data_IF_710167586167
#
_entry.id   IF_710167586167
#
_cell.length_a   1.000
_cell.length_b   1.000
_cell.length_c   1.000
_cell.angle_alpha   90.00
_cell.angle_beta   90.00
_cell.angle_gamma   90.00
#
_symmetry.space_group_name_H-M   'P 1'
#
loop_
_entity.id
_entity.type
_entity.pdbx_description
1 polymer ?
#
# COMPACT_ATOMS: atom_id res chain seq x y z
N UNK A 1 36.51 15.58 -70.71
CA UNK A 1 35.68 16.53 -69.74
C UNK A 1 34.26 14.94 -69.51
N UNK A 2 34.86 14.14 -68.33
CA UNK A 2 34.35 14.33 -66.66
C UNK A 2 33.13 14.61 -66.22
N UNK A 3 32.40 13.55 -66.42
CA UNK A 3 31.42 13.27 -65.52
C UNK A 3 30.77 11.88 -65.37
N UNK A 4 30.41 10.89 -64.47
CA UNK A 4 30.25 11.60 -62.97
C UNK A 4 29.33 10.74 -62.38
N UNK A 5 29.70 9.68 -62.00
CA UNK A 5 28.60 8.22 -61.67
C UNK A 5 27.93 8.82 -59.90
N UNK A 6 26.86 9.60 -60.41
CA UNK A 6 25.94 9.52 -59.04
C UNK A 6 25.62 8.36 -58.68
N UNK A 7 26.95 7.88 -57.13
CA UNK A 7 26.60 6.76 -56.83
C UNK A 7 25.36 7.44 -55.30
N UNK A 8 24.31 7.07 -55.65
CA UNK A 8 23.55 7.25 -54.04
C UNK A 8 23.67 6.27 -53.08
N UNK A 9 24.46 6.50 -52.11
CA UNK A 9 24.76 5.36 -50.85
C UNK A 9 23.88 5.71 -49.94
N UNK A 10 22.94 4.80 -49.77
CA UNK A 10 21.58 5.13 -48.74
C UNK A 10 22.46 4.51 -47.73
N UNK A 11 22.20 5.95 -46.77
CA UNK A 11 22.69 5.73 -44.91
C UNK A 11 21.76 5.20 -44.70
N UNK A 12 21.70 3.99 -44.07
CA UNK A 12 21.66 2.95 -43.73
C UNK A 12 21.26 3.83 -42.06
N UNK A 13 19.98 4.51 -41.77
CA UNK A 13 19.61 4.91 -40.45
C UNK A 13 19.49 4.07 -39.52
N UNK A 14 20.48 3.42 -38.95
CA UNK A 14 20.51 2.50 -37.53
C UNK A 14 19.36 3.07 -36.69
N UNK A 15 18.58 2.45 -36.73
CA UNK A 15 17.28 2.86 -35.64
C UNK A 15 18.20 2.80 -34.69
N UNK A 16 18.37 3.69 -33.78
CA UNK A 16 19.03 4.37 -32.99
C UNK A 16 18.38 3.09 -31.64
N UNK A 17 18.60 1.89 -31.49
CA UNK A 17 17.90 1.25 -30.31
C UNK A 17 17.80 2.31 -29.07
N UNK A 18 16.86 1.88 -28.25
CA UNK A 18 16.44 2.83 -27.84
C UNK A 18 17.40 2.70 -26.27
N UNK A 19 18.42 3.86 -25.78
CA UNK A 19 19.47 3.24 -24.93
C UNK A 19 19.17 3.12 -23.19
N UNK A 20 19.78 1.66 -23.37
CA UNK A 20 19.03 0.39 -22.18
C UNK A 20 19.55 1.72 -21.25
N UNK A 21 18.48 1.75 -19.70
CA UNK A 21 18.62 2.62 -18.37
C UNK A 21 19.84 1.91 -18.11
N UNK A 22 21.55 2.57 -17.26
CA UNK A 22 21.69 1.42 -15.92
C UNK A 22 21.76 2.48 -15.10
N UNK A 23 21.25 2.04 -13.79
CA UNK A 23 21.36 2.59 -12.57
C UNK A 23 21.83 1.58 -11.32
N UNK A 24 22.28 2.24 -10.38
CA UNK A 24 22.61 1.81 -8.82
C UNK A 24 21.98 2.32 -7.82
N UNK A 25 21.52 1.90 -6.70
CA UNK A 25 21.01 2.16 -5.54
C UNK A 25 19.37 0.94 -5.38
N UNK A 26 19.10 0.82 -4.18
CA UNK A 26 18.17 -0.27 -3.76
C UNK A 26 18.94 -1.62 -3.42
N UNK A 27 18.24 -2.39 -3.51
CA UNK A 27 18.81 -3.73 -3.30
C UNK A 27 18.65 -4.47 -4.67
N UNK A 28 19.16 -5.01 -5.72
CA UNK A 28 19.63 -5.66 -7.10
C UNK A 28 18.77 -6.91 -6.46
N UNK A 29 18.24 -7.52 -8.26
CA UNK A 29 18.09 -8.43 -8.72
C UNK A 29 17.63 -8.98 -10.41
N UNK A 30 17.78 -9.86 -10.72
CA UNK A 30 17.91 -10.07 -11.85
C UNK A 30 16.38 -11.00 -12.22
N UNK A 31 15.77 -10.47 -13.18
CA UNK A 31 15.04 -11.29 -14.06
C UNK A 31 14.34 -11.62 -15.25
N UNK A 32 14.07 -12.90 -15.72
CA UNK A 32 13.89 -13.10 -17.18
C UNK A 32 12.44 -13.39 -17.30
N UNK A 33 11.69 -13.27 -18.36
CA UNK A 33 10.63 -13.19 -18.63
C UNK A 33 10.67 -13.12 -20.21
N UNK A 34 9.56 -14.05 -20.42
CA UNK A 34 9.50 -14.64 -22.05
C UNK A 34 10.45 -14.15 -22.39
N UNK A 35 11.33 -14.28 -22.35
CA UNK A 35 12.96 -14.05 -23.06
C UNK A 35 13.24 -12.70 -23.37
N UNK A 36 13.15 -12.26 -22.65
CA UNK A 36 13.12 -10.81 -22.32
C UNK A 36 14.51 -10.72 -20.75
N UNK A 37 15.18 -9.84 -20.69
CA UNK A 37 16.23 -9.98 -19.46
C UNK A 37 15.79 -8.46 -18.74
N UNK A 38 15.68 -8.33 -17.24
CA UNK A 38 15.72 -7.40 -16.55
C UNK A 38 16.37 -7.27 -15.33
N UNK A 39 16.98 -5.43 -14.79
CA UNK A 39 16.81 -5.43 -13.45
C UNK A 39 16.00 -4.92 -13.08
N UNK A 40 16.09 -5.18 -12.01
CA UNK A 40 14.85 -4.65 -10.40
C UNK A 40 15.65 -3.87 -9.76
N UNK A 41 15.46 -2.92 -9.29
CA UNK A 41 16.07 -2.21 -7.98
C UNK A 41 14.89 -2.04 -6.65
N UNK A 42 15.05 -2.58 -5.58
CA UNK A 42 14.45 -2.34 -4.46
C UNK A 42 14.76 -1.52 -3.24
N UNK A 43 13.98 -0.60 -3.29
CA UNK A 43 14.06 0.36 -2.36
C UNK A 43 12.67 0.16 -0.84
N UNK A 44 13.67 -0.60 0.34
CA UNK A 44 12.05 -0.87 1.17
C UNK A 44 13.04 0.68 2.10
N UNK A 45 13.79 1.13 2.02
CA UNK A 45 14.11 2.29 2.82
C UNK A 45 14.80 3.68 1.51
N UNK A 46 14.40 4.62 1.96
CA UNK A 46 14.63 6.00 1.72
C UNK A 46 16.04 5.45 1.12
N UNK A 47 16.59 6.54 -0.18
CA UNK A 47 18.11 6.59 -0.49
C UNK A 47 18.22 7.68 -1.78
N UNK A 48 19.33 7.03 -2.81
CA UNK A 48 19.36 7.70 -4.25
C UNK A 48 19.27 6.22 -5.04
N UNK A 49 18.69 6.52 -6.28
CA UNK A 49 18.52 5.75 -7.63
C UNK A 49 19.59 6.91 -8.27
N UNK A 50 20.67 6.47 -9.06
CA UNK A 50 21.51 6.96 -9.60
C UNK A 50 21.71 6.32 -11.16
N UNK A 51 21.26 7.10 -12.26
CA UNK A 51 21.06 6.71 -13.29
C UNK A 51 22.29 7.16 -13.98
N UNK A 52 23.46 6.12 -14.28
CA UNK A 52 24.50 6.60 -14.66
C UNK A 52 24.22 6.48 -16.22
N UNK A 53 23.38 5.59 -16.64
CA UNK A 53 22.83 5.71 -18.37
C UNK A 53 21.20 6.64 -17.95
N UNK A 54 21.00 7.52 -18.38
CA UNK A 54 19.58 7.52 -18.76
C UNK A 54 18.82 6.81 -19.61
N UNK A 55 17.46 6.42 -19.15
CA UNK A 55 16.73 5.40 -20.52
C UNK A 55 15.51 4.97 -19.68
N UNK A 56 15.01 4.62 -20.73
CA UNK A 56 13.31 4.00 -19.92
C UNK A 56 13.12 2.97 -18.99
N UNK A 57 11.85 3.29 -18.07
CA UNK A 57 12.26 2.26 -16.46
C UNK A 57 10.96 2.21 -16.46
N UNK A 58 10.43 1.15 -16.21
CA UNK A 58 9.29 0.79 -15.22
C UNK A 58 9.03 1.11 -13.71
N UNK A 59 8.28 1.39 -13.16
CA UNK A 59 8.29 1.34 -11.74
C UNK A 59 7.11 1.26 -11.03
N UNK A 60 6.90 0.78 -9.87
CA UNK A 60 5.97 0.45 -9.02
C UNK A 60 6.53 1.42 -7.56
N UNK A 61 5.53 2.69 -7.29
CA UNK A 61 5.50 3.66 -6.05
C UNK A 61 4.60 3.01 -5.08
N UNK A 62 4.55 2.78 -3.62
CA UNK A 62 3.50 2.71 -3.35
C UNK A 62 3.95 3.36 -1.77
N UNK A 63 2.66 4.27 -1.54
CA UNK A 63 2.65 4.82 -0.11
C UNK A 63 2.78 3.80 1.23
N UNK A 64 3.03 4.42 2.51
CA UNK A 64 2.91 3.61 3.48
C UNK A 64 1.28 3.28 3.97
N UNK A 65 0.97 2.38 4.87
CA UNK A 65 -0.41 2.22 5.10
C UNK A 65 -1.00 2.63 5.98
N UNK A 66 -2.05 3.54 6.96
CA UNK A 66 -2.44 4.22 7.52
C UNK A 66 -2.55 2.73 8.89
N UNK A 67 -1.86 3.11 10.26
CA UNK A 67 -2.62 2.51 11.24
C UNK A 67 -4.09 2.21 11.85
N UNK A 68 -4.33 1.04 12.37
CA UNK A 68 -5.82 1.16 13.07
C UNK A 68 -5.68 1.97 14.63
N UNK A 69 -7.07 2.21 14.92
CA UNK A 69 -7.26 2.72 15.98
C UNK A 69 -7.44 1.50 17.01
N UNK A 70 -6.75 1.91 18.38
CA UNK A 70 -7.40 0.75 19.58
C UNK A 70 -8.24 1.51 19.96
N UNK A 71 -8.55 0.27 21.06
CA UNK A 71 -9.95 0.42 22.16
C UNK A 71 -9.76 0.71 23.42
N UNK A 72 -10.77 0.70 23.84
CA UNK A 72 -10.57 1.17 25.36
C UNK A 72 -12.33 0.15 26.08
N UNK A 73 -12.02 -0.10 26.62
CA UNK A 73 -13.10 -1.01 27.51
C UNK A 73 -14.11 -1.81 26.64
N UNK A 74 -15.41 -1.56 26.40
CA UNK A 74 -16.17 -2.06 25.46
C UNK A 74 -16.25 -2.02 24.39
N UNK A 75 -15.39 -1.08 23.44
CA UNK A 75 -15.35 -0.40 22.26
C UNK A 75 -14.36 -1.06 21.69
N UNK A 76 -14.66 -0.94 20.04
CA UNK A 76 -13.78 -1.79 19.18
C UNK A 76 -13.07 -0.07 18.10
N UNK A 77 -12.00 -0.40 17.64
CA UNK A 77 -11.51 0.63 16.49
C UNK A 77 -11.55 0.22 14.89
N UNK A 78 -12.09 1.17 14.23
CA UNK A 78 -11.43 1.27 13.10
C UNK A 78 -10.70 0.94 12.72
N UNK A 79 -10.48 0.20 11.22
CA UNK A 79 -8.77 0.19 10.77
C UNK A 79 -8.39 1.00 10.08
N UNK A 80 -7.01 1.05 9.85
CA UNK A 80 -6.42 1.53 8.76
C UNK A 80 -6.52 1.46 7.12
N UNK A 81 -6.45 2.57 6.37
CA UNK A 81 -6.28 2.50 4.52
C UNK A 81 -5.41 2.29 4.42
N UNK A 82 -5.11 1.58 3.28
CA UNK A 82 -3.51 1.46 2.34
C UNK A 82 -2.99 2.57 1.92
N UNK A 83 -1.65 2.20 1.47
CA UNK A 83 -1.10 3.13 0.72
C UNK A 83 -1.50 3.38 -0.75
N UNK A 84 -1.10 4.55 -1.36
CA UNK A 84 -1.66 4.34 -2.68
C UNK A 84 -0.44 4.32 -3.63
N UNK A 85 -0.97 3.16 -5.09
CA UNK A 85 -0.22 2.37 -5.60
C UNK A 85 -0.02 2.98 -6.90
N UNK A 86 0.87 3.57 -7.37
CA UNK A 86 1.58 4.47 -8.50
C UNK A 86 2.36 3.04 -9.78
N UNK A 87 2.03 2.73 -10.40
CA UNK A 87 2.66 1.78 -11.63
C UNK A 87 2.74 2.81 -12.92
N UNK A 88 4.13 2.51 -13.09
CA UNK A 88 4.17 2.81 -14.72
C UNK A 88 5.35 2.89 -15.84
N UNK A 89 5.56 3.55 -16.34
CA UNK A 89 7.23 3.73 -16.77
C UNK A 89 7.00 5.11 -17.49
N UNK A 90 8.57 5.76 -17.27
CA UNK A 90 8.68 7.15 -17.46
C UNK A 90 10.36 6.49 -18.23
N UNK A 91 10.70 7.94 -19.16
CA UNK A 91 11.99 8.13 -19.10
C UNK A 91 12.65 9.41 -18.15
N UNK A 92 13.74 8.78 -17.54
CA UNK A 92 14.69 9.05 -17.04
C UNK A 92 15.99 9.63 -17.53
N UNK A 93 16.26 11.34 -17.22
CA UNK A 93 18.07 10.86 -17.74
C UNK A 93 19.08 10.95 -16.68
N UNK A 94 20.27 10.83 -17.28
CA UNK A 94 21.63 10.38 -16.28
C UNK A 94 21.17 11.18 -15.29
N UNK A 95 21.80 10.78 -14.21
CA UNK A 95 21.95 11.32 -13.04
C UNK A 95 21.52 11.14 -11.60
N UNK A 96 21.69 11.36 -10.63
CA UNK A 96 21.20 11.25 -9.19
C UNK A 96 19.30 11.43 -9.16
N UNK A 97 18.19 10.61 -8.74
CA UNK A 97 17.22 10.67 -8.26
C UNK A 97 16.78 10.38 -6.89
N UNK A 98 16.14 11.20 -6.53
CA UNK A 98 15.67 10.75 -4.72
C UNK A 98 14.79 9.82 -4.68
N UNK A 99 14.62 9.13 -4.01
CA UNK A 99 13.83 8.32 -3.61
C UNK A 99 13.60 7.82 -2.10
N UNK A 100 12.41 8.06 -1.84
CA UNK A 100 11.23 8.38 -0.58
C UNK A 100 10.73 7.11 -0.56
N UNK A 101 10.67 6.17 0.57
CA UNK A 101 10.06 5.23 1.18
C UNK A 101 9.54 5.43 2.33
N UNK A 102 7.95 6.18 2.32
CA UNK A 102 7.00 6.45 3.42
C UNK A 102 7.06 5.23 3.97
N UNK A 103 7.20 5.80 5.75
CA UNK A 103 7.05 4.87 6.72
C UNK A 103 5.05 4.43 6.69
N UNK A 104 4.70 3.24 6.96
CA UNK A 104 3.41 2.83 7.73
C UNK A 104 2.89 3.89 9.04
N UNK A 105 1.22 4.19 9.02
CA UNK A 105 1.25 4.80 10.13
C UNK A 105 0.61 4.27 11.67
N UNK A 106 1.69 4.98 12.56
CA UNK A 106 1.50 3.99 13.87
C UNK A 106 -0.07 3.48 14.64
N UNK A 107 -0.26 2.52 14.51
CA UNK A 107 -1.39 1.99 15.50
C UNK A 107 -1.80 3.12 16.77
N UNK A 108 -3.06 2.82 16.77
CA UNK A 108 -3.78 3.70 18.16
C UNK A 108 -3.54 2.99 19.74
N UNK A 109 -2.97 3.70 20.32
CA UNK A 109 -2.83 3.31 21.70
C UNK A 109 -4.32 3.49 22.78
N UNK A 110 -4.73 2.13 23.25
CA UNK A 110 -5.99 2.63 23.84
C UNK A 110 -7.16 3.18 22.93
N UNK A 111 -7.79 3.81 23.86
CA UNK A 111 -8.90 4.59 22.27
C UNK A 111 -8.22 5.95 21.58
N UNK A 112 -7.30 5.44 21.13
CA UNK A 112 -6.52 6.62 20.42
C UNK A 112 -6.72 6.35 19.03
N UNK A 113 -6.55 7.40 17.91
CA UNK A 113 -7.03 7.30 16.38
C UNK A 113 -5.62 6.60 16.02
N UNK A 114 -5.76 5.95 14.96
CA UNK A 114 -4.83 5.46 14.51
C UNK A 114 -3.72 6.59 13.31
N UNK A 115 -2.35 6.33 13.05
CA UNK A 115 -2.01 7.32 12.61
C UNK A 115 -2.08 7.17 10.93
N UNK A 116 -1.65 8.20 10.32
CA UNK A 116 -2.03 7.82 8.55
C UNK A 116 -0.25 7.69 8.21
N UNK A 117 -0.59 6.81 6.91
CA UNK A 117 0.73 6.56 6.51
C UNK A 117 1.42 7.56 5.89
N UNK A 118 2.67 7.64 5.16
CA UNK A 118 3.90 8.51 4.93
C UNK A 118 3.31 8.12 3.31
N UNK A 119 3.75 9.35 2.78
CA UNK A 119 4.05 9.15 0.79
C UNK A 119 5.78 8.47 0.24
N UNK A 120 5.42 7.59 -0.38
CA UNK A 120 6.86 7.12 -1.04
C UNK A 120 6.58 8.10 -2.25
N UNK A 121 7.86 8.47 -2.61
CA UNK A 121 8.25 8.97 -4.03
C UNK A 121 9.36 8.69 -5.00
N UNK A 122 9.84 8.75 -6.25
CA UNK A 122 10.79 8.45 -7.30
C UNK A 122 10.54 10.12 -8.17
N UNK A 123 11.60 10.60 -7.12
CA UNK A 123 11.85 12.35 -7.58
C UNK A 123 10.07 12.78 -7.84
N UNK A 124 9.54 13.41 -8.52
CA UNK A 124 8.73 14.02 -9.01
C UNK A 124 7.37 13.25 -8.21
N UNK A 125 7.25 11.64 -8.80
CA UNK A 125 6.62 10.96 -8.53
C UNK A 125 5.92 10.61 -7.87
N UNK A 126 4.99 10.56 -6.80
CA UNK A 126 4.44 10.55 -5.58
C UNK A 126 3.59 9.68 -5.28
N UNK A 127 3.25 8.56 -4.14
CA UNK A 127 1.99 8.10 -3.64
C UNK A 127 1.89 7.62 -2.81
N UNK A 128 0.50 8.61 -2.43
CA UNK A 128 0.47 9.33 -1.20
C UNK A 128 0.13 7.78 -0.04
N UNK A 129 0.35 8.24 1.04
CA UNK A 129 -0.29 7.50 1.83
C UNK A 129 -1.51 6.78 2.49
N UNK A 130 -1.96 5.83 3.36
CA UNK A 130 -3.17 5.89 4.10
C UNK A 130 -4.03 6.72 4.85
N UNK A 131 -5.30 6.69 4.81
CA UNK A 131 -5.95 6.85 6.41
C UNK A 131 -5.78 6.22 7.49
N UNK A 132 -6.12 6.70 8.40
CA UNK A 132 -5.52 5.81 9.90
C UNK A 132 -6.78 5.61 10.59
N UNK A 133 -7.01 4.70 11.34
CA UNK A 133 -8.49 3.93 11.76
C UNK A 133 -9.10 4.72 12.80
N UNK A 134 -10.32 4.68 12.89
CA UNK A 134 -11.08 6.12 13.78
C UNK A 134 -11.57 5.43 15.00
N UNK A 135 -11.13 5.91 16.13
CA UNK A 135 -11.74 5.15 17.84
C UNK A 135 -13.47 5.45 17.62
N UNK A 136 -13.74 4.74 19.00
CA UNK A 136 -14.85 4.77 18.95
C UNK A 136 -15.63 6.28 19.30
N UNK A 137 -16.60 6.38 17.90
CA UNK A 137 -17.96 7.74 18.22
C UNK A 137 -16.90 8.48 16.77
N UNK A 138 -15.98 8.38 16.47
CA UNK A 138 -15.41 9.20 15.56
C UNK A 138 -15.53 8.56 13.67
N UNK A 139 -15.27 9.54 12.79
CA UNK A 139 -15.12 8.52 12.00
C UNK A 139 -13.21 8.08 11.74
N UNK A 140 -12.91 7.70 10.38
CA UNK A 140 -12.04 7.24 9.94
C UNK A 140 -10.64 8.64 9.61
N UNK A 141 -9.68 8.37 9.47
CA UNK A 141 -8.98 9.35 8.97
C UNK A 141 -9.15 9.51 7.36
N UNK A 142 -9.30 10.89 7.01
CA UNK A 142 -8.22 10.70 5.29
C UNK A 142 -7.10 10.30 4.95
N UNK A 143 -6.93 10.06 3.74
CA UNK A 143 -5.84 9.51 2.96
C UNK A 143 -5.93 9.06 1.59
N UNK A 144 -5.18 8.47 0.76
CA UNK A 144 -4.91 7.77 -0.35
C UNK A 144 -6.46 6.94 -0.47
N UNK A 145 -6.20 5.91 0.41
CA UNK A 145 -7.36 5.18 0.73
C UNK A 145 -7.37 5.20 2.56
N UNK A 146 -9.23 5.31 2.25
CA UNK A 146 -9.47 6.31 3.83
C UNK A 146 -9.15 4.79 4.87
N UNK A 147 -9.31 5.27 6.02
CA UNK A 147 -9.58 4.49 7.41
C UNK A 147 -10.69 4.17 7.56
N UNK A 148 -11.13 2.90 8.33
CA UNK A 148 -12.73 2.85 8.72
C UNK A 148 -13.06 3.36 9.77
N UNK A 149 -14.38 3.78 10.07
CA UNK A 149 -15.20 4.09 11.32
C UNK A 149 -14.63 3.54 12.15
N UNK A 150 -14.78 4.16 13.98
CA UNK A 150 -14.46 3.63 14.71
C UNK A 150 -16.07 2.92 15.05
N UNK A 151 -16.02 2.19 16.06
CA UNK A 151 -17.30 1.90 16.56
C UNK A 151 -18.55 2.78 17.11
N UNK A 152 -19.37 2.71 16.85
CA UNK A 152 -20.74 3.46 17.04
C UNK A 152 -21.33 3.02 18.20
N UNK A 153 -21.49 3.56 19.21
CA UNK A 153 -23.01 3.43 20.34
C UNK A 153 -24.03 4.06 20.49
N UNK A 154 -23.92 4.44 19.05
CA UNK A 154 -25.64 5.28 18.64
C UNK A 154 -26.04 4.24 17.45
N UNK A 155 -27.31 4.75 16.99
CA UNK A 155 -28.02 3.97 15.85
C UNK A 155 -27.32 4.71 14.40
N UNK A 156 -26.52 5.64 14.42
CA UNK A 156 -25.57 5.84 13.49
C UNK A 156 -24.50 5.96 13.09
N UNK A 157 -24.24 5.02 12.50
CA UNK A 157 -22.90 4.30 11.80
C UNK A 157 -22.03 5.89 11.93
N UNK A 158 -20.78 5.64 12.45
CA UNK A 158 -19.29 6.39 12.41
C UNK A 158 -19.02 6.02 10.48
N UNK A 159 -18.77 7.19 10.13
CA UNK A 159 -18.18 7.11 8.29
C UNK A 159 -16.90 6.57 8.64
N UNK A 160 -16.37 5.70 7.33
CA UNK A 160 -15.37 5.58 7.18
C UNK A 160 -14.56 7.21 6.67
N UNK A 161 -13.13 7.04 6.65
CA UNK A 161 -12.55 7.79 6.34
C UNK A 161 -12.41 8.29 4.82
N UNK A 162 -12.26 9.92 4.20
CA UNK A 162 -12.63 9.68 2.97
C UNK A 162 -11.16 9.27 1.89
N UNK A 163 -10.60 8.53 0.70
CA UNK A 163 -9.92 8.33 0.10
C UNK A 163 -10.46 8.98 -1.14
N UNK A 164 -9.15 8.60 -2.33
CA UNK A 164 -9.59 9.07 -3.36
C UNK A 164 -10.79 8.34 -3.78
N UNK A 165 -11.54 8.52 -5.09
CA UNK A 165 -12.70 8.26 -5.46
C UNK A 165 -12.93 6.68 -5.67
N UNK A 166 -14.27 6.13 -5.08
CA UNK A 166 -14.19 5.13 -4.70
C UNK A 166 -13.32 4.12 -4.02
N UNK A 167 -12.55 4.69 -3.31
CA UNK A 167 -11.05 4.11 -2.30
C UNK A 167 -11.57 4.52 -0.65
N UNK A 168 -12.50 5.09 -0.21
CA UNK A 168 -12.91 5.24 0.94
C UNK A 168 -13.12 3.77 2.47
N UNK A 169 -13.35 4.32 3.67
CA UNK A 169 -12.94 3.64 4.55
C UNK A 169 -14.36 3.00 4.31
N UNK A 170 -14.67 1.77 5.22
CA UNK A 170 -15.86 1.37 5.54
C UNK A 170 -16.55 2.19 6.60
N UNK A 171 -17.49 1.71 6.89
CA UNK A 171 -18.48 2.79 7.96
C UNK A 171 -18.52 1.28 9.44
N UNK A 172 -18.62 1.66 10.60
CA UNK A 172 -18.97 1.00 11.06
C UNK A 172 -20.33 0.64 11.46
N UNK A 173 -20.26 -0.08 12.27
CA UNK A 173 -22.21 -0.48 12.23
C UNK A 173 -23.12 -0.22 13.37
N UNK A 174 -24.31 0.80 13.15
CA UNK A 174 -25.02 1.14 14.31
C UNK A 174 -25.38 0.42 15.44
N UNK A 175 -24.57 0.49 16.69
CA UNK A 175 -24.88 -0.58 17.97
C UNK A 175 -26.42 -0.50 18.33
N UNK A 176 -26.74 0.90 18.80
CA UNK A 176 -28.18 1.52 18.90
C UNK A 176 -27.83 0.70 20.60
N UNK A 177 -26.89 1.24 21.23
CA UNK A 177 -27.00 0.60 22.77
C UNK A 177 -26.13 -1.03 22.88
N UNK A 178 -26.26 -1.53 21.97
CA UNK A 178 -26.89 -3.51 21.91
C UNK A 178 -25.00 -4.11 22.04
N UNK A 179 -24.18 -4.77 23.15
CA UNK A 179 -22.92 -4.90 22.79
C UNK A 179 -22.49 -6.01 21.79
N UNK A 180 -23.84 -6.51 21.58
CA UNK A 180 -22.95 -7.56 20.37
C UNK A 180 -22.83 -7.01 18.88
N UNK A 181 -23.36 -5.43 18.61
CA UNK A 181 -23.22 -4.91 17.50
C UNK A 181 -21.81 -3.96 17.36
N UNK A 182 -21.57 -4.35 17.95
CA UNK A 182 -19.85 -3.28 18.14
C UNK A 182 -18.76 -3.78 17.57
N UNK A 183 -19.07 -3.17 16.54
CA UNK A 183 -18.50 -3.69 15.34
C UNK A 183 -17.90 -2.40 14.31
N UNK A 184 -16.34 -2.28 13.96
CA UNK A 184 -15.80 -1.26 13.14
C UNK A 184 -15.41 -1.84 12.01
N UNK A 185 -15.37 -0.62 11.24
CA UNK A 185 -15.28 -0.85 9.76
C UNK A 185 -14.04 -0.85 9.19
N UNK A 186 -13.42 -1.43 8.74
CA UNK A 186 -12.50 -2.22 7.45
C UNK A 186 -11.81 -0.28 6.57
N UNK A 187 -10.48 -0.56 6.28
CA UNK A 187 -9.83 0.85 5.73
C UNK A 187 -10.11 0.39 4.06
N UNK A 188 -10.07 1.14 3.92
CA UNK A 188 -10.08 1.23 1.76
C UNK A 188 -9.16 0.72 1.44
N UNK A 189 -8.74 -0.15 0.25
CA UNK A 189 -7.38 -0.47 -0.24
C UNK A 189 -7.53 0.30 -1.45
N UNK A 190 -6.32 0.24 -1.67
CA UNK A 190 -5.89 1.02 -3.26
C UNK A 190 -6.34 0.15 -4.72
N UNK A 191 -7.07 -0.85 -4.28
CA UNK A 191 -7.97 -2.19 -5.50
C UNK A 191 -9.36 -1.42 -5.52
N UNK A 192 -10.46 -0.94 -4.31
CA UNK A 192 -11.33 -0.84 -3.69
C UNK A 192 -11.61 -0.73 -2.53
N UNK A 193 -13.09 0.81 -2.27
CA UNK A 193 -13.89 0.53 -1.18
C UNK A 193 -13.55 -0.87 0.29
N UNK A 194 -13.68 -0.14 0.94
CA UNK A 194 -13.67 -1.25 2.81
C UNK A 194 -15.38 -1.18 2.13
N UNK A 195 -16.06 -2.76 2.37
CA UNK A 195 -17.65 -2.60 2.35
C UNK A 195 -18.14 -2.30 4.02
N UNK A 196 -19.23 -1.66 4.73
CA UNK A 196 -19.43 -2.02 5.49
C UNK A 196 -19.28 -2.72 6.81
N UNK A 197 -19.01 -2.57 8.27
CA UNK A 197 -19.07 -3.55 8.77
C UNK A 197 -20.49 -4.23 9.07
N UNK A 198 -20.76 -5.06 9.52
CA UNK A 198 -22.32 -5.85 9.69
C UNK A 198 -22.81 -5.84 10.87
N UNK A 199 -23.95 -6.87 10.93
CA UNK A 199 -23.97 -6.82 12.82
C UNK A 199 -23.23 -7.98 13.56
N UNK A 200 -22.48 -8.95 12.62
CA UNK A 200 -22.38 -10.09 12.68
C UNK A 200 -20.67 -10.05 12.63
N UNK A 201 -20.11 -9.08 12.10
CA UNK A 201 -18.95 -8.83 12.00
C UNK A 201 -18.30 -7.74 11.38
N UNK A 202 -16.75 -7.54 12.12
CA UNK A 202 -15.91 -6.28 11.74
C UNK A 202 -15.94 -6.36 10.32
N UNK A 203 -16.03 -4.57 9.32
CA UNK A 203 -15.65 -4.26 8.29
C UNK A 203 -14.32 -5.18 7.49
N UNK A 204 -14.50 -5.78 6.30
CA UNK A 204 -13.14 -6.30 5.50
C UNK A 204 -12.71 -4.99 5.26
N UNK A 205 -11.28 -5.26 5.38
CA UNK A 205 -10.15 -4.57 4.57
C UNK A 205 -10.40 -4.24 2.80
N UNK A 206 -11.02 -3.65 1.72
CA UNK A 206 -10.85 -2.90 1.01
C UNK A 206 -9.46 -3.86 -0.10
N UNK A 207 -9.83 -4.09 -0.85
CA UNK A 207 -8.68 -4.92 -1.18
C UNK A 207 -7.64 -3.74 -2.60
N UNK A 208 -6.38 -4.21 -2.29
CA UNK A 208 -5.16 -3.73 -2.97
C UNK A 208 -5.22 -4.29 -4.23
N UNK A 209 -3.91 -2.93 -5.08
CA UNK A 209 -3.85 -3.39 -6.58
C UNK A 209 -3.16 -5.03 -6.64
N UNK A 210 -2.98 -5.88 -7.60
CA UNK A 210 -2.39 -6.45 -8.11
C UNK A 210 -1.39 -6.77 -9.60
N UNK A 211 0.35 -6.15 -9.09
CA UNK A 211 1.38 -5.83 -9.99
C UNK A 211 2.33 -7.14 -10.26
N UNK A 212 2.97 -7.20 -11.46
CA UNK A 212 4.12 -8.43 -11.42
C UNK A 212 5.32 -7.76 -11.67
N UNK A 213 5.60 -6.63 -11.16
CA UNK A 213 6.72 -5.56 -11.26
C UNK A 213 8.38 -6.41 -10.46
N UNK A 214 8.01 -7.61 -9.96
CA UNK A 214 9.30 -8.62 -9.80
C UNK A 214 9.02 -9.65 -10.47
N UNK A 215 8.33 -10.18 -11.83
CA UNK A 215 7.82 -11.11 -12.31
C UNK A 215 6.94 -11.75 -11.62
N UNK A 216 6.38 -11.98 -10.24
CA UNK A 216 5.44 -12.45 -9.42
C UNK A 216 4.62 -11.81 -9.05
N UNK A 217 3.08 -11.96 -9.50
CA UNK A 217 1.97 -11.00 -9.31
C UNK A 217 1.62 -11.08 -7.94
N UNK A 218 1.33 -9.97 -7.05
CA UNK A 218 1.53 -9.46 -5.94
C UNK A 218 0.38 -8.85 -5.39
N UNK A 219 -0.21 -8.89 -4.44
CA UNK A 219 -1.07 -7.65 -4.20
C UNK A 219 -0.41 -6.41 -3.12
N UNK A 220 -0.60 -5.12 -3.50
CA UNK A 220 -0.07 -3.89 -2.38
C UNK A 220 -1.34 -3.06 -2.47
N UNK A 221 -1.02 -2.91 -1.20
CA UNK A 221 -2.07 -1.21 -0.64
C UNK A 221 -3.45 -1.84 -0.26
N UNK A 222 -3.98 -3.13 0.31
CA UNK A 222 -4.77 -3.59 0.93
C UNK A 222 -4.95 -2.72 1.92
N UNK A 223 -6.39 -2.28 2.84
CA UNK A 223 -6.75 -2.10 3.62
C UNK A 223 -6.98 -2.57 4.77
N UNK A 224 -6.77 -2.33 6.20
CA UNK A 224 -7.09 -3.31 7.58
C UNK A 224 -8.47 -3.61 7.29
N UNK A 225 -8.59 -4.40 8.26
CA UNK A 225 -9.51 -5.13 9.24
C UNK A 225 -10.11 -4.93 10.19
N UNK A 226 -11.41 -4.22 9.90
CA UNK A 226 -11.99 -3.60 11.66
C UNK A 226 -12.01 -4.21 12.89
N UNK A 227 -11.82 -3.91 14.19
CA UNK A 227 -11.95 -4.56 15.24
C UNK A 227 -13.45 -4.77 15.61
N UNK A 228 -13.35 -5.76 16.22
CA UNK A 228 -15.03 -6.40 17.14
C UNK A 228 -14.55 -6.33 18.16
N UNK A 229 -16.20 -6.65 18.97
CA UNK A 229 -16.33 -6.93 20.65
C UNK A 229 -16.65 -8.51 20.79
N UNK A 230 -16.32 -8.90 21.64
CA UNK A 230 -16.36 -10.15 21.95
C UNK A 230 -16.18 -11.35 21.47
N UNK A 231 -17.07 -11.97 20.61
CA UNK A 231 -17.38 -13.37 19.32
C UNK A 231 -17.68 -13.26 18.19
N UNK A 232 -17.99 -11.80 17.88
CA UNK A 232 -17.83 -11.28 16.59
C UNK A 232 -16.55 -11.54 15.62
N UNK A 233 -16.50 -12.42 14.48
CA UNK A 233 -15.71 -12.32 13.40
C UNK A 233 -14.90 -11.12 13.01
N UNK A 234 -13.42 -10.72 13.31
CA UNK A 234 -12.83 -9.41 13.25
C UNK A 234 -12.85 -9.54 11.68
N UNK A 235 -12.81 -8.17 11.40
CA UNK A 235 -13.22 -8.09 9.93
C UNK A 235 -11.48 -8.96 9.44
N UNK A 236 -11.47 -9.21 7.72
CA UNK A 236 -10.16 -9.91 7.16
C UNK A 236 -9.54 -8.68 6.73
N UNK A 237 -8.70 -9.22 5.54
CA UNK A 237 -7.91 -8.07 5.17
C UNK A 237 -7.21 -8.86 3.74
N UNK A 238 -6.89 -8.68 3.08
CA UNK A 238 -5.99 -8.95 1.81
C UNK A 238 -4.64 -7.79 1.17
N UNK A 239 -3.72 -8.72 0.53
CA UNK A 239 -2.67 -7.59 0.03
C UNK A 239 -2.24 -6.53 0.90
N UNK A 240 -1.58 -7.55 1.84
CA UNK A 240 -0.42 -7.04 2.54
C UNK A 240 -1.42 -6.50 3.85
N UNK A 241 -2.89 -5.89 3.91
CA UNK A 241 -3.63 -5.42 5.11
C UNK A 241 -3.54 -6.38 6.00
N UNK A 242 -3.84 -6.06 7.37
CA UNK A 242 -3.95 -6.55 8.66
C UNK A 242 -5.30 -6.86 9.11
N UNK A 243 -5.72 -7.96 9.70
CA UNK A 243 -6.85 -8.50 9.87
C UNK A 243 -7.24 -7.60 11.13
N UNK A 244 -8.56 -7.69 11.81
CA UNK A 244 -8.64 -6.42 13.00
C UNK A 244 -8.66 -7.75 14.04
N UNK A 245 -8.68 -7.37 15.24
CA UNK A 245 -8.79 -8.03 16.55
C UNK A 245 -10.25 -7.92 16.74
N UNK A 246 -10.42 -8.98 17.90
CA UNK A 246 -11.19 -9.46 18.34
C UNK A 246 -11.19 -9.77 19.92
N UNK A 247 -12.17 -9.20 20.92
CA UNK A 247 -12.18 -9.72 22.52
C UNK A 247 -12.03 -10.88 22.84
N UNK A 248 -12.89 -12.36 22.38
CA UNK A 248 -13.10 -13.83 22.95
C UNK A 248 -13.21 -14.29 22.27
N UNK A 249 -11.89 -15.54 22.23
CA UNK A 249 -11.01 -15.13 22.60
C UNK A 249 -10.28 -14.09 22.28
N UNK A 250 -9.21 -13.46 22.76
CA UNK A 250 -8.71 -12.16 22.05
C UNK A 250 -7.80 -12.44 21.43
N UNK A 251 -7.90 -12.06 20.17
CA UNK A 251 -7.07 -12.15 18.96
C UNK A 251 -6.55 -10.42 19.13
N UNK A 252 -5.30 -10.40 18.97
CA UNK A 252 -4.76 -8.86 18.22
C UNK A 252 -4.96 -8.75 17.41
N UNK A 253 -4.97 -7.18 16.95
CA UNK A 253 -5.09 -6.47 15.17
C UNK A 253 -3.52 -7.06 14.66
N UNK A 254 -3.69 -7.70 13.25
CA UNK A 254 -2.54 -7.70 13.29
C UNK A 254 -2.09 -6.33 12.22
N UNK A 255 -0.52 -6.28 12.17
CA UNK A 255 0.13 -5.12 11.69
C UNK A 255 -0.14 -5.79 9.82
N UNK A 256 -0.14 -4.12 9.10
CA UNK A 256 0.17 -4.54 7.29
C UNK A 256 1.39 -4.78 7.47
N UNK A 257 1.52 -5.64 6.32
CA UNK A 257 3.01 -6.21 5.63
C UNK A 257 3.56 -5.12 5.60
N UNK A 258 5.48 -5.18 6.10
CA UNK A 258 5.86 -4.36 5.50
C UNK A 258 6.39 -4.58 3.98
N UNK A 259 6.34 -3.40 3.22
CA UNK A 259 6.95 -3.30 1.89
C UNK A 259 5.77 -3.54 1.55
N UNK A 260 4.74 -3.51 1.42
CA UNK A 260 2.73 -3.89 0.86
C UNK A 260 2.12 -2.61 1.13
N UNK A 261 2.75 -1.37 1.80
CA UNK A 261 1.71 -0.62 2.03
C UNK A 261 0.16 -0.95 2.27
N UNK A 262 0.25 -2.12 3.46
CA UNK A 262 -1.00 -2.78 3.57
C UNK A 262 -1.54 -1.81 4.66
N UNK A 263 -2.84 -1.20 4.87
CA UNK A 263 -3.63 -0.69 6.13
C UNK A 263 -3.33 -1.88 7.43
N UNK A 264 -3.14 -1.56 8.85
CA UNK A 264 -3.22 -2.22 10.06
C UNK A 264 -4.47 -2.25 10.10
N UNK A 265 -4.59 -3.37 11.16
CA UNK A 265 -6.30 -3.63 11.67
C UNK A 265 -6.49 -2.87 13.17
N UNK A 266 -7.62 -2.81 13.32
CA UNK A 266 -8.24 -2.04 14.23
C UNK A 266 -8.69 -3.43 15.55
N UNK A 267 -8.23 -2.43 16.65
CA UNK A 267 -8.29 -3.27 17.76
C UNK A 267 -9.71 -3.80 18.36
N UNK A 268 -9.54 -4.82 18.28
CA UNK A 268 -11.13 -5.60 19.03
C UNK A 268 -11.09 -5.15 21.06
N UNK A 269 -11.91 -5.77 21.20
CA UNK A 269 -12.75 -5.62 22.71
C UNK A 269 -12.75 -6.30 23.62
N UNK A 270 -12.71 -6.77 24.63
CA UNK A 270 -12.88 -7.39 26.10
C UNK A 270 -13.36 -6.55 26.92
N UNK A 271 -14.43 -6.75 27.80
CA UNK A 271 -14.59 -6.00 28.86
C UNK A 271 -14.04 -5.95 30.00
N UNK A 272 -13.09 -4.05 30.30
CA UNK A 272 -12.55 -3.99 31.21
C UNK A 272 -11.42 -3.65 31.01
N UNK A 273 -10.77 -4.50 29.22
CA UNK A 273 -9.38 -4.41 28.32
C UNK A 273 -9.56 -3.08 27.18
N UNK A 274 -8.17 -2.61 27.39
CA UNK A 274 -7.65 -1.84 26.42
C UNK A 274 -7.02 -2.11 25.53
N UNK A 275 -6.99 -1.86 24.20
CA UNK A 275 -5.57 -2.72 23.48
C UNK A 275 -5.55 -1.84 22.12
N UNK A 276 -4.51 -2.05 21.83
CA UNK A 276 -3.61 -0.83 20.50
C UNK A 276 -4.26 -1.48 19.24
N UNK A 277 -4.67 -0.68 18.36
CA UNK A 277 -4.94 -1.00 17.16
C UNK A 277 -2.81 -1.42 16.79
N UNK A 278 -3.39 -1.90 15.18
CA UNK A 278 -2.05 -2.79 14.28
C UNK A 278 -1.23 -1.07 13.58
N UNK A 279 -0.44 -1.15 13.51
CA UNK A 279 0.79 -0.33 12.61
C UNK A 279 0.47 -0.44 11.47
N UNK A 280 0.45 0.30 10.47
CA UNK A 280 0.49 -0.01 8.99
C UNK A 280 1.60 -0.08 8.56
N UNK A 281 1.56 -1.22 7.08
CA UNK A 281 2.55 -1.49 6.74
C UNK A 281 3.70 -0.15 5.90
N UNK A 282 5.09 -0.30 6.16
CA UNK A 282 5.78 0.45 4.83
C UNK A 282 5.35 0.39 3.23
N UNK A 283 5.64 1.78 2.47
CA UNK A 283 6.00 1.85 1.32
C UNK A 283 6.45 1.13 0.88
N UNK A 284 7.33 1.03 -0.41
CA UNK A 284 8.23 0.65 -1.22
C UNK A 284 8.37 1.41 -2.70
N UNK A 285 9.78 1.39 -3.24
CA UNK A 285 9.70 1.91 -4.21
C UNK A 285 10.64 0.89 -5.00
N UNK A 286 9.65 0.23 -6.12
CA UNK A 286 10.72 -0.84 -7.28
C UNK A 286 10.66 -0.21 -8.53
N UNK A 287 12.08 -0.31 -9.19
CA UNK A 287 12.56 -0.08 -10.34
C UNK A 287 12.69 -1.44 -11.21
N UNK A 288 12.25 -1.45 -12.37
CA UNK A 288 12.63 -2.09 -13.47
C UNK A 288 13.40 -2.07 -14.92
N UNK A 289 14.49 -2.42 -15.37
CA UNK A 289 15.03 -2.02 -16.60
C UNK A 289 15.09 -3.19 -17.50
N UNK A 290 15.05 -3.19 -18.84
CA UNK A 290 15.60 -4.20 -19.80
C UNK A 290 17.25 -3.99 -19.66
N UNK A 291 17.71 -5.29 -19.37
CA UNK A 291 19.30 -5.40 -19.46
C UNK A 291 19.47 -6.47 -20.69
N UNK A 292 20.92 -6.57 -21.52
CA UNK A 292 21.13 -7.69 -22.31
C UNK A 292 21.06 -9.06 -21.47
N UNK A 293 20.87 -9.96 -22.31
CA UNK A 293 21.10 -11.11 -21.83
C UNK A 293 22.43 -11.50 -21.31
N UNK A 294 23.83 -11.19 -21.86
CA UNK A 294 25.02 -10.93 -21.66
C UNK A 294 25.49 -10.28 -20.12
N UNK A 295 24.64 -9.21 -19.59
CA UNK A 295 24.40 -8.63 -18.54
C UNK A 295 23.47 -9.43 -17.73
N UNK A 296 22.32 -10.25 -17.74
CA UNK A 296 22.07 -11.07 -17.40
C UNK A 296 22.42 -12.35 -16.55
N UNK A 297 23.65 -12.74 -17.69
CA UNK A 297 24.05 -14.05 -17.43
C UNK A 297 25.31 -13.98 -16.29
N UNK A 298 25.93 -12.59 -16.75
CA UNK A 298 27.28 -12.12 -15.85
C UNK A 298 27.05 -11.80 -14.28
N UNK A 299 25.64 -11.61 -13.89
CA UNK A 299 25.26 -11.71 -12.45
C UNK A 299 24.56 -13.17 -11.79
N UNK A 300 24.79 -13.99 -12.82
CA UNK A 300 24.73 -15.80 -12.06
C UNK A 300 25.33 -16.78 -11.77
N UNK A 301 26.42 -16.01 -12.01
CA UNK A 301 27.70 -16.65 -11.96
C UNK A 301 28.19 -16.20 -10.79
#
# INVERSE_FOLDING_TARGET
>A
MLGGQMSFRAAAQRRRRPQAAIATGGVGSTLAVNGRFYRILTFSASGMLTLVQGGRIEYLILGGGGGGAGSSGNESGGAGGGGDVLAASVHLPAGPVTVIVGAGGSGGAFSGQGGGGNASSLGVLTAAGGGGGGPTGQAGGAGANGGGGGMSNGSVANAGGPGNPEFSGGPSFPAAGIPERRNSGGGGGAGGMAPPASLGAGGAGGVGVVHAITGTSLGYGGGGGGGTFQTNPPGAAVDGGGAGGRGSPAIEAAAGLMNRGGGGGGAGSTIGGARSGASGGSGVVIIRYRISQSEYLSEGA
#
